data_IF_189108105894
#
_entry.id   IF_189108105894
#
_cell.length_a   1.000
_cell.length_b   1.000
_cell.length_c   1.000
_cell.angle_alpha   90.00
_cell.angle_beta   90.00
_cell.angle_gamma   90.00
#
_symmetry.space_group_name_H-M   'P 1'
#
loop_
_entity.id
_entity.type
_entity.pdbx_description
1 polymer ?
#
# COMPACT_ATOMS: atom_id res chain seq x y z
N UNK A 1 -0.84 15.66 20.33
CA UNK A 1 -1.24 16.39 19.12
C UNK A 1 -1.05 16.50 17.86
N UNK A 2 0.54 16.77 17.85
CA UNK A 2 0.99 16.00 16.40
C UNK A 2 0.78 14.66 16.16
N UNK A 3 0.86 13.74 17.32
CA UNK A 3 0.59 12.32 17.08
C UNK A 3 -0.86 11.75 16.49
N UNK A 4 -2.05 12.56 16.73
CA UNK A 4 -3.25 12.62 16.58
C UNK A 4 -3.29 12.79 14.68
N UNK A 5 -2.73 14.00 14.20
CA UNK A 5 -2.67 14.48 13.04
C UNK A 5 -1.99 13.29 12.05
N UNK A 6 -0.85 12.51 12.93
CA UNK A 6 0.13 11.70 12.11
C UNK A 6 -0.97 10.28 12.08
N UNK A 7 -1.34 9.90 13.16
CA UNK A 7 -2.43 8.65 13.24
C UNK A 7 -3.31 9.12 12.41
N UNK A 8 -4.12 10.15 11.77
CA UNK A 8 -5.43 9.95 11.28
C UNK A 8 -4.31 10.07 9.43
N UNK A 9 -3.19 10.68 9.34
CA UNK A 9 -2.23 10.62 7.91
C UNK A 9 -2.14 8.61 7.44
N UNK A 10 -1.85 8.50 8.95
CA UNK A 10 -1.23 7.05 8.36
C UNK A 10 -2.64 6.08 8.49
N UNK A 11 -3.96 6.69 8.89
CA UNK A 11 -4.86 5.57 8.82
C UNK A 11 -5.76 5.66 7.72
N UNK A 12 -5.30 6.47 6.92
CA UNK A 12 -5.90 6.94 5.18
C UNK A 12 -4.90 6.59 4.34
N UNK A 13 -3.79 6.84 4.37
CA UNK A 13 -2.47 6.21 3.67
C UNK A 13 -1.42 5.36 4.30
N UNK A 14 -1.04 4.74 3.32
CA UNK A 14 0.20 3.71 3.29
C UNK A 14 1.04 4.29 2.39
N UNK A 15 2.21 3.77 2.94
CA UNK A 15 3.16 3.80 2.00
C UNK A 15 4.13 2.36 1.92
N UNK A 16 5.06 2.35 1.30
CA UNK A 16 5.52 0.98 0.45
C UNK A 16 6.30 0.18 1.59
N UNK A 17 6.60 0.80 2.68
CA UNK A 17 7.18 0.14 4.18
C UNK A 17 6.12 -0.30 5.20
N UNK A 18 5.18 0.38 4.61
CA UNK A 18 4.07 -0.11 5.85
C UNK A 18 3.55 -1.44 4.77
N UNK A 19 3.48 -1.16 3.33
CA UNK A 19 2.60 -2.49 2.54
C UNK A 19 3.48 -3.59 3.07
N UNK A 20 4.51 -3.26 2.92
CA UNK A 20 5.67 -4.83 2.79
C UNK A 20 5.95 -4.95 4.69
N UNK A 21 5.33 -4.38 5.55
CA UNK A 21 5.56 -4.82 7.20
C UNK A 21 4.16 -5.60 7.50
N UNK A 22 2.91 -4.94 7.19
CA UNK A 22 1.69 -4.62 7.60
C UNK A 22 0.92 -6.05 6.62
N UNK A 23 0.84 -5.79 5.85
CA UNK A 23 0.00 -6.18 4.40
C UNK A 23 0.44 -7.34 3.77
N UNK A 24 1.38 -7.55 2.95
CA UNK A 24 2.29 -8.60 2.50
C UNK A 24 3.47 -8.69 2.45
N UNK A 25 3.98 -9.77 2.59
CA UNK A 25 5.16 -9.88 3.20
C UNK A 25 6.35 -10.29 1.71
N UNK A 26 6.17 -9.10 0.75
CA UNK A 26 7.36 -9.03 -0.03
C UNK A 26 8.17 -8.06 0.32
N UNK A 27 8.91 -7.83 -0.69
CA UNK A 27 10.26 -7.10 -1.17
C UNK A 27 9.45 -5.34 -1.31
N UNK A 28 10.22 -4.48 -0.71
CA UNK A 28 10.12 -2.96 -1.32
C UNK A 28 9.68 -2.97 -2.97
N UNK A 29 10.61 -3.52 -3.74
CA UNK A 29 10.59 -3.64 -5.17
C UNK A 29 9.44 -4.04 -5.61
N UNK A 30 8.85 -5.20 -4.77
CA UNK A 30 7.68 -5.85 -5.44
C UNK A 30 6.63 -5.11 -4.86
N UNK A 31 6.86 -4.51 -3.98
CA UNK A 31 5.60 -4.15 -3.71
C UNK A 31 5.33 -2.53 -4.04
N UNK A 32 6.27 -1.99 -4.78
CA UNK A 32 6.05 -0.46 -5.70
C UNK A 32 5.53 -1.49 -7.25
N UNK A 33 5.79 -2.81 -7.84
CA UNK A 33 5.16 -3.18 -8.74
C UNK A 33 3.78 -3.56 -8.71
N UNK A 34 3.59 -3.84 -7.23
CA UNK A 34 2.21 -4.40 -7.13
C UNK A 34 1.27 -3.26 -7.16
N UNK A 35 1.76 -1.87 -6.59
CA UNK A 35 1.15 -0.40 -6.53
C UNK A 35 0.71 -0.26 -7.74
N UNK A 36 1.94 0.01 -8.38
CA UNK A 36 1.73 0.39 -9.64
C UNK A 36 0.82 0.09 -10.73
N UNK A 37 0.58 -1.97 -10.55
CA UNK A 37 -0.50 -2.40 -11.61
C UNK A 37 -2.09 -2.44 -11.14
N UNK A 38 -1.77 -2.77 -9.43
CA UNK A 38 -3.48 -2.80 -9.14
C UNK A 38 -3.87 -1.50 -8.51
N UNK A 39 -3.24 -0.02 -8.16
CA UNK A 39 -3.42 0.62 -7.33
C UNK A 39 -2.91 2.07 -7.73
N UNK A 40 -3.33 3.55 -7.65
CA UNK A 40 -3.59 4.07 -7.68
C UNK A 40 -2.59 4.78 -6.94
N UNK A 41 -1.35 5.07 -6.86
CA UNK A 41 -0.53 5.78 -5.61
C UNK A 41 0.04 7.25 -6.13
N UNK A 42 0.08 7.42 -5.09
CA UNK A 42 0.53 9.48 -5.22
C UNK A 42 1.88 9.26 -4.91
N UNK A 43 2.58 9.88 -5.64
CA UNK A 43 4.09 10.49 -4.82
C UNK A 43 4.21 11.71 -3.99
N UNK A 44 4.83 11.48 -2.74
CA UNK A 44 4.88 13.30 -2.62
C UNK A 44 6.68 13.03 -2.05
N UNK A 45 7.44 13.63 -2.57
CA UNK A 45 8.43 13.92 -2.26
C UNK A 45 9.35 12.40 -3.02
N UNK A 46 9.80 11.74 -2.09
CA UNK A 46 10.35 10.58 -2.34
C UNK A 46 9.31 9.21 -2.22
N UNK A 47 8.53 9.49 -1.35
CA UNK A 47 7.11 8.40 -0.85
C UNK A 47 6.27 8.37 -1.85
N UNK A 48 6.12 6.90 -1.83
CA UNK A 48 4.93 6.45 -2.52
C UNK A 48 3.72 6.42 -1.88
N UNK A 49 2.52 6.99 -1.83
CA UNK A 49 1.66 6.22 -0.95
C UNK A 49 0.48 6.02 -1.97
N UNK A 50 -0.40 5.25 -1.06
CA UNK A 50 -1.70 4.67 -1.34
C UNK A 50 -2.90 5.11 -0.51
N UNK A 51 -3.98 4.72 -0.74
CA UNK A 51 -5.27 5.02 0.05
C UNK A 51 -5.21 3.50 1.16
N UNK A 52 -5.65 3.64 2.23
CA UNK A 52 -5.43 2.16 2.79
C UNK A 52 -6.91 1.39 2.58
N UNK A 53 -8.03 2.05 2.33
CA UNK A 53 -9.39 1.60 1.63
C UNK A 53 -9.25 0.93 0.77
N UNK A 54 -8.25 1.23 -0.36
CA UNK A 54 -8.29 1.06 -1.30
C UNK A 54 -7.29 -0.53 -1.62
N UNK A 55 -6.47 -0.01 -0.68
CA UNK A 55 -5.54 -1.31 -0.73
C UNK A 55 -6.38 -2.59 -0.03
N UNK A 56 -6.62 -2.42 0.89
CA UNK A 56 -7.56 -3.26 1.79
C UNK A 56 -8.65 -3.64 0.97
N UNK A 57 -9.82 -3.06 0.47
CA UNK A 57 -10.38 -3.65 -0.78
C UNK A 57 -10.19 -4.53 -1.90
N UNK A 58 -9.16 -4.03 -2.55
CA UNK A 58 -8.55 -5.20 -3.45
C UNK A 58 -7.92 -6.33 -2.68
N UNK A 59 -7.13 -6.87 -1.58
CA UNK A 59 -6.60 -7.73 -0.93
C UNK A 59 -7.58 -8.47 -0.14
N UNK A 60 -8.69 -7.82 0.37
CA UNK A 60 -10.06 -8.44 0.57
C UNK A 60 -11.26 -9.00 -0.32
N UNK A 61 -10.82 -8.58 -1.64
CA UNK A 61 -11.52 -9.45 -2.93
C UNK A 61 -11.56 -11.02 -2.99
N UNK A 62 -12.02 -11.83 -2.51
CA UNK A 62 -11.67 -12.78 -3.10
C UNK A 62 -12.10 -13.77 -4.93
N UNK A 63 -12.46 -12.80 -5.21
CA UNK A 63 -12.92 -13.07 -6.86
C UNK A 63 -11.50 -12.26 -7.33
N UNK A 64 -11.03 -11.23 -7.22
CA UNK A 64 -9.65 -10.66 -7.64
C UNK A 64 -8.20 -11.55 -7.60
N UNK A 65 -7.85 -12.02 -9.07
CA UNK A 65 -7.01 -12.84 -9.12
C UNK A 65 -5.86 -11.41 -9.14
N UNK A 66 -4.51 -11.96 -8.45
CA UNK A 66 -3.50 -11.00 -8.55
C UNK A 66 -2.24 -12.29 -9.47
N UNK A 67 -1.59 -11.36 -10.11
CA UNK A 67 -0.57 -12.33 -10.46
C UNK A 67 0.73 -12.38 -9.49
N UNK A 68 1.51 -13.53 -9.52
CA UNK A 68 2.47 -13.72 -8.57
C UNK A 68 3.65 -12.52 -8.33
N UNK A 69 3.51 -12.51 -7.10
CA UNK A 69 4.54 -11.49 -6.62
C UNK A 69 5.46 -11.92 -6.22
N UNK A 70 6.04 -13.39 -6.70
CA UNK A 70 7.29 -13.68 -6.70
C UNK A 70 8.34 -13.03 -7.59
N UNK A 71 7.98 -12.61 -8.46
CA UNK A 71 8.69 -11.98 -9.66
C UNK A 71 9.48 -11.68 -9.34
#
# INVERSE_FOLDING_TARGET
MNQEQNQKLNTRWVDISEITRSYLPISRRKARKFVALYLTPKRVGNRIYVERSQLEKLLGDPDRELFPLDL
#
